data_IF_424221898973
#
_entry.id   IF_424221898973
#
_cell.length_a   1.000
_cell.length_b   1.000
_cell.length_c   1.000
_cell.angle_alpha   90.00
_cell.angle_beta   90.00
_cell.angle_gamma   90.00
#
_symmetry.space_group_name_H-M   'P 1'
#
loop_
_entity.id
_entity.type
_entity.pdbx_description
1 polymer ?
#
# COMPACT_ATOMS: atom_id res chain seq x y z
N UNK A 1 5.81 9.18 22.87
CA UNK A 1 6.80 9.44 23.25
C UNK A 1 7.70 10.88 22.63
N UNK A 2 7.98 11.29 23.67
CA UNK A 2 8.59 12.72 23.65
C UNK A 2 10.32 12.84 22.76
N UNK A 3 10.11 13.43 20.77
CA UNK A 3 11.35 13.16 20.28
C UNK A 3 12.24 13.82 20.90
N UNK A 4 13.55 12.61 20.54
CA UNK A 4 15.09 13.19 20.61
C UNK A 4 15.18 14.65 20.43
N UNK A 5 16.05 15.38 21.74
CA UNK A 5 16.52 16.92 21.14
C UNK A 5 17.06 17.03 19.67
N UNK A 6 18.43 15.97 19.37
CA UNK A 6 18.62 16.30 17.94
C UNK A 6 17.57 16.57 17.06
N UNK A 7 16.54 15.53 16.79
CA UNK A 7 15.50 15.71 15.63
C UNK A 7 14.69 17.11 15.89
N UNK A 8 14.51 17.44 17.09
CA UNK A 8 13.77 18.83 17.18
C UNK A 8 14.63 19.89 17.01
N UNK A 9 15.72 19.79 16.72
CA UNK A 9 16.80 20.83 16.89
C UNK A 9 16.70 20.73 14.85
N UNK A 10 16.82 19.68 14.09
CA UNK A 10 17.15 19.17 12.73
C UNK A 10 15.50 19.89 12.48
N UNK A 11 14.20 19.43 12.77
CA UNK A 11 13.11 19.97 11.98
C UNK A 11 13.07 21.25 12.35
N UNK A 12 13.30 22.08 13.30
CA UNK A 12 12.94 23.37 13.61
C UNK A 12 14.20 24.53 12.59
N UNK A 13 14.99 23.80 12.47
CA UNK A 13 15.99 24.56 11.64
C UNK A 13 15.78 24.52 10.10
N UNK A 14 15.44 22.84 9.73
CA UNK A 14 15.17 22.20 7.98
C UNK A 14 13.70 22.72 7.86
N UNK A 15 12.85 22.84 8.64
CA UNK A 15 11.33 23.45 8.39
C UNK A 15 11.27 24.71 8.29
N UNK A 16 12.09 25.26 9.00
CA UNK A 16 12.31 26.79 8.35
C UNK A 16 12.96 27.08 7.09
N UNK A 17 14.24 26.78 6.72
CA UNK A 17 14.42 26.89 5.03
C UNK A 17 13.73 25.97 4.37
N UNK A 18 13.02 24.84 4.55
CA UNK A 18 12.06 24.52 3.76
C UNK A 18 10.31 25.02 3.34
N UNK A 19 10.07 26.11 4.03
CA UNK A 19 9.52 27.24 3.82
C UNK A 19 9.64 27.49 2.33
N UNK A 20 10.88 27.93 2.42
CA UNK A 20 10.87 28.94 1.47
C UNK A 20 11.85 28.19 0.33
N UNK A 21 12.72 27.08 0.10
CA UNK A 21 13.65 26.56 -0.15
C UNK A 21 13.20 24.94 -0.14
N UNK A 22 13.02 24.12 -1.23
CA UNK A 22 13.21 23.31 -1.43
C UNK A 22 14.51 21.97 -1.71
N UNK A 23 14.53 20.86 -0.88
CA UNK A 23 16.20 20.23 -0.35
C UNK A 23 16.92 20.40 -1.47
N UNK A 24 16.40 19.99 -2.51
CA UNK A 24 16.83 20.10 -4.12
C UNK A 24 18.21 20.78 -4.81
N UNK A 25 17.20 22.49 -3.86
CA UNK A 25 17.78 23.58 -4.12
C UNK A 25 19.04 24.02 -3.31
N UNK A 26 19.39 22.96 -2.62
CA UNK A 26 20.36 23.28 -1.71
C UNK A 26 21.91 22.92 -2.04
N UNK A 27 22.69 22.92 -1.43
CA UNK A 27 24.38 22.35 -1.68
C UNK A 27 24.37 20.86 -1.20
N UNK A 28 24.92 20.32 -1.89
CA UNK A 28 24.67 18.18 -1.67
C UNK A 28 24.58 18.28 -0.59
N UNK A 29 25.80 18.36 0.62
CA UNK A 29 25.56 17.85 2.12
C UNK A 29 24.36 18.85 2.69
N UNK A 30 24.30 19.71 2.74
CA UNK A 30 22.96 20.15 3.30
C UNK A 30 21.68 19.21 2.86
N UNK A 31 21.62 19.28 1.63
CA UNK A 31 20.26 19.00 0.91
C UNK A 31 20.61 17.17 1.61
N UNK A 32 21.69 16.55 1.71
CA UNK A 32 21.67 15.48 2.44
C UNK A 32 20.86 15.48 3.91
N UNK A 33 21.50 16.41 4.63
CA UNK A 33 21.19 16.60 6.12
C UNK A 33 19.47 17.03 6.22
N UNK A 34 19.46 17.59 5.23
CA UNK A 34 17.68 18.00 4.61
C UNK A 34 17.04 16.83 4.43
N UNK A 35 17.53 15.93 4.11
CA UNK A 35 16.37 14.58 3.69
C UNK A 35 16.75 13.91 4.94
N UNK A 36 17.87 14.47 6.14
CA UNK A 36 17.61 13.28 6.88
C UNK A 36 16.85 14.15 7.96
N UNK A 37 16.47 14.95 8.24
CA UNK A 37 15.28 15.67 8.94
C UNK A 37 14.00 15.24 8.77
N UNK A 38 13.51 15.33 6.91
CA UNK A 38 12.50 15.29 7.10
C UNK A 38 11.78 13.76 6.90
N UNK A 39 13.31 12.60 6.81
CA UNK A 39 13.13 11.57 6.98
C UNK A 39 12.43 11.18 8.46
N UNK A 40 13.38 11.73 9.51
CA UNK A 40 13.29 11.61 11.10
C UNK A 40 11.29 12.45 11.24
N UNK A 41 11.42 13.12 10.44
CA UNK A 41 9.81 13.93 10.64
C UNK A 41 8.62 12.71 10.26
N UNK A 42 9.05 12.68 9.12
CA UNK A 42 8.12 11.41 8.66
C UNK A 42 8.10 10.20 9.58
N UNK A 43 9.17 9.73 10.10
CA UNK A 43 9.14 8.58 10.79
C UNK A 43 8.55 8.58 12.63
N UNK A 44 8.43 9.66 12.90
CA UNK A 44 7.98 10.14 13.84
C UNK A 44 6.28 10.79 13.78
N UNK A 45 5.95 11.05 12.71
CA UNK A 45 4.42 11.44 12.48
C UNK A 45 3.71 10.81 11.19
N UNK A 46 4.25 10.14 10.78
CA UNK A 46 4.05 9.48 9.11
C UNK A 46 3.79 8.05 9.64
N UNK A 47 3.97 7.06 11.05
CA UNK A 47 3.79 5.76 10.96
C UNK A 47 2.83 5.43 11.94
N UNK A 48 1.70 4.91 11.47
CA UNK A 48 0.26 4.90 12.30
C UNK A 48 -0.14 3.22 11.79
N UNK A 49 0.04 2.52 13.03
CA UNK A 49 -0.48 1.07 12.80
C UNK A 49 -1.99 1.10 12.38
N UNK A 50 -2.18 -0.09 11.97
CA UNK A 50 -3.57 0.01 11.38
C UNK A 50 -4.48 -1.01 13.01
N UNK A 51 -5.45 -2.07 13.09
CA UNK A 51 -6.31 -2.84 13.80
C UNK A 51 -5.22 -3.70 14.54
N UNK A 52 -4.10 -4.03 14.20
CA UNK A 52 -3.58 -5.04 15.17
C UNK A 52 -2.22 -4.58 15.30
N UNK A 53 -2.02 -4.47 16.88
CA UNK A 53 -1.15 -3.95 17.43
C UNK A 53 0.22 -4.42 17.42
N UNK A 54 1.28 -3.72 16.90
CA UNK A 54 2.43 -4.45 16.86
C UNK A 54 3.28 -4.79 17.82
N UNK A 55 3.42 -6.09 18.08
CA UNK A 55 4.13 -6.79 19.18
C UNK A 55 5.42 -6.37 19.56
N UNK A 56 6.03 -5.68 20.68
CA UNK A 56 6.82 -5.28 21.42
C UNK A 56 7.77 -6.10 21.59
N UNK A 57 7.14 -7.52 22.63
CA UNK A 57 7.68 -8.34 22.60
C UNK A 57 7.29 -9.90 22.18
N UNK A 58 8.50 -10.66 21.75
CA UNK A 58 7.96 -12.15 21.64
C UNK A 58 7.55 -12.69 22.80
N UNK A 59 6.06 -13.43 21.97
CA UNK A 59 5.54 -14.29 23.11
C UNK A 59 5.59 -15.65 22.55
N UNK A 60 6.13 -16.23 21.75
CA UNK A 60 6.56 -17.48 21.02
C UNK A 60 7.63 -17.43 20.80
N UNK A 61 8.86 -18.58 20.71
CA UNK A 61 9.80 -18.92 20.24
C UNK A 61 10.27 -19.25 18.84
N UNK A 62 10.83 -18.09 17.91
CA UNK A 62 10.99 -18.37 16.26
C UNK A 62 11.31 -19.66 15.87
N UNK A 63 11.06 -20.12 15.22
CA UNK A 63 11.89 -21.69 14.06
C UNK A 63 13.56 -21.02 13.67
N UNK A 64 14.11 -22.38 14.40
CA UNK A 64 15.36 -21.69 14.09
C UNK A 64 15.72 -21.29 12.53
N UNK A 65 15.51 -22.16 11.61
CA UNK A 65 15.41 -21.41 10.47
C UNK A 65 14.55 -19.65 9.79
N UNK A 66 14.57 -19.27 10.46
CA UNK A 66 13.90 -18.24 10.74
C UNK A 66 14.93 -16.91 10.86
N UNK A 67 15.40 -17.34 11.66
CA UNK A 67 16.82 -16.60 11.95
C UNK A 67 17.90 -16.46 10.61
N UNK A 68 17.54 -17.39 10.06
CA UNK A 68 19.19 -16.87 8.86
C UNK A 68 18.04 -16.90 7.26
N UNK A 69 17.03 -17.63 7.46
CA UNK A 69 16.28 -17.29 6.28
C UNK A 69 14.85 -16.81 5.99
N UNK A 70 14.39 -16.32 5.04
CA UNK A 70 13.40 -15.78 4.40
C UNK A 70 12.28 -17.00 4.80
N UNK A 71 10.82 -17.09 5.20
CA UNK A 71 9.87 -17.86 5.19
C UNK A 71 9.23 -17.63 3.92
N UNK A 72 9.00 -18.57 3.47
CA UNK A 72 8.04 -18.23 1.83
C UNK A 72 6.44 -17.24 1.93
N UNK A 73 5.71 -17.63 3.33
CA UNK A 73 4.78 -16.60 3.53
C UNK A 73 5.37 -14.79 4.27
N UNK A 74 6.83 -15.29 4.33
CA UNK A 74 7.24 -13.66 5.78
C UNK A 74 7.18 -13.80 6.68
N UNK A 75 6.50 -14.58 7.18
CA UNK A 75 6.73 -14.95 8.89
C UNK A 75 8.04 -15.05 9.40
N UNK A 76 8.22 -14.46 10.54
CA UNK A 76 9.16 -14.09 11.79
C UNK A 76 10.32 -13.41 11.03
N UNK A 77 9.68 -12.09 10.65
CA UNK A 77 10.61 -11.37 9.87
C UNK A 77 11.11 -10.49 10.97
N UNK A 78 10.49 -9.99 11.69
CA UNK A 78 10.39 -9.41 12.91
C UNK A 78 10.52 -10.47 14.58
N UNK A 79 11.54 -10.69 14.96
CA UNK A 79 11.45 -11.76 16.55
C UNK A 79 10.06 -11.76 17.10
N UNK A 80 10.13 -10.48 17.52
CA UNK A 80 8.73 -10.51 18.35
C UNK A 80 7.69 -10.13 17.71
N UNK A 81 7.45 -10.35 16.92
CA UNK A 81 6.51 -9.64 16.38
C UNK A 81 5.71 -10.63 14.75
N UNK A 82 5.63 -12.10 14.96
CA UNK A 82 5.97 -13.48 14.07
C UNK A 82 4.76 -12.72 12.40
N UNK A 83 4.03 -11.70 12.61
CA UNK A 83 2.74 -11.72 11.52
C UNK A 83 3.74 -10.46 10.71
N UNK A 84 4.60 -10.06 11.33
CA UNK A 84 4.82 -8.26 10.78
C UNK A 84 5.12 -8.74 9.47
N UNK A 85 5.13 -8.09 8.48
CA UNK A 85 5.05 -7.92 7.26
C UNK A 85 4.86 -9.35 6.40
N UNK A 86 4.29 -10.28 7.14
CA UNK A 86 3.98 -11.26 6.24
C UNK A 86 2.69 -11.27 5.03
N UNK A 87 2.77 -12.15 4.33
CA UNK A 87 1.04 -12.27 3.56
C UNK A 87 0.12 -12.47 4.20
N UNK A 88 -1.03 -11.79 4.10
CA UNK A 88 -2.09 -11.40 4.75
C UNK A 88 -1.98 -10.49 6.15
N UNK A 89 -1.02 -9.98 6.07
CA UNK A 89 -1.27 -8.46 7.45
C UNK A 89 -1.84 -7.37 6.51
N UNK A 90 -2.05 -6.37 7.63
CA UNK A 90 -3.34 -5.34 7.09
C UNK A 90 -2.02 -4.54 6.69
N UNK A 91 -2.34 -3.43 5.57
CA UNK A 91 -1.69 -2.45 5.29
C UNK A 91 -1.82 -1.32 6.35
N UNK A 92 -0.47 -1.15 7.07
CA UNK A 92 -0.52 0.12 7.94
C UNK A 92 -1.07 1.56 7.21
N UNK A 93 -1.17 2.56 7.71
CA UNK A 93 -0.95 4.03 7.15
C UNK A 93 -0.07 5.45 7.89
N UNK A 94 0.11 5.77 6.76
CA UNK A 94 0.86 7.13 6.67
C UNK A 94 0.71 8.57 6.86
N UNK A 95 -0.94 8.48 7.11
CA UNK A 95 -2.32 9.55 7.62
C UNK A 95 -2.74 8.75 8.24
N UNK A 96 -2.84 9.48 9.90
CA UNK A 96 -3.78 9.30 11.41
C UNK A 96 -4.97 9.06 10.45
N UNK A 97 -5.32 7.59 10.89
CA UNK A 97 -6.59 7.32 10.37
C UNK A 97 -7.50 7.95 10.67
N UNK A 98 -7.57 8.54 11.55
CA UNK A 98 -8.66 9.70 12.33
C UNK A 98 -8.84 10.56 11.83
N UNK A 99 -8.02 11.17 10.53
CA UNK A 99 -8.02 12.27 9.65
C UNK A 99 -8.79 11.61 8.57
N UNK A 100 -8.64 10.33 8.31
CA UNK A 100 -9.40 10.31 6.54
C UNK A 100 -10.44 9.47 7.01
N UNK A 101 -11.24 10.05 6.26
CA UNK A 101 -12.66 9.38 6.09
C UNK A 101 -13.03 8.85 4.58
N UNK A 102 -13.32 7.17 4.55
CA UNK A 102 -13.38 6.94 3.45
C UNK A 102 -14.95 7.81 2.67
N UNK A 103 -14.84 7.66 1.59
CA UNK A 103 -15.70 8.68 0.73
C UNK A 103 -17.06 7.35 0.47
N UNK A 104 -18.13 8.11 0.77
CA UNK A 104 -19.07 7.16 0.39
C UNK A 104 -20.23 7.66 -0.91
N UNK A 105 -20.53 7.30 -1.30
CA UNK A 105 -22.30 7.17 -2.60
C UNK A 105 -22.90 8.34 -1.70
N UNK A 106 -22.95 9.16 -2.40
CA UNK A 106 -23.33 9.64 -3.59
C UNK A 106 -22.06 10.55 -3.88
N UNK A 107 -21.27 10.96 -2.63
CA UNK A 107 -19.99 11.81 -3.24
C UNK A 107 -18.66 11.12 -3.75
N UNK A 108 -18.48 9.88 -3.24
CA UNK A 108 -17.62 9.01 -4.24
C UNK A 108 -17.75 8.98 -5.36
N UNK A 109 -19.11 9.35 -5.88
CA UNK A 109 -19.12 9.61 -7.53
C UNK A 109 -19.20 10.29 -8.24
N UNK A 110 -18.87 12.20 -7.60
CA UNK A 110 -18.66 13.24 -7.45
C UNK A 110 -17.98 13.80 -7.35
N UNK A 111 -17.01 14.43 -8.74
CA UNK A 111 -16.98 14.43 -9.76
C UNK A 111 -17.32 12.42 -10.14
N UNK A 112 -17.54 12.53 -11.45
CA UNK A 112 -17.61 11.14 -12.21
C UNK A 112 -15.83 10.29 -12.20
N UNK A 113 -15.78 9.22 -11.51
CA UNK A 113 -14.42 8.64 -11.65
C UNK A 113 -14.19 8.46 -13.45
N UNK A 114 -15.24 7.93 -13.95
CA UNK A 114 -14.72 7.95 -15.50
C UNK A 114 -14.72 9.38 -16.48
N UNK A 115 -15.50 10.45 -16.00
CA UNK A 115 -15.14 11.80 -16.28
C UNK A 115 -13.48 12.11 -16.39
N UNK A 116 -13.21 11.86 -14.93
CA UNK A 116 -12.02 12.44 -13.91
C UNK A 116 -10.97 11.57 -15.29
N UNK A 117 -10.91 10.47 -15.64
CA UNK A 117 -9.79 9.26 -16.06
C UNK A 117 -10.49 9.92 -17.84
N UNK A 118 -11.33 10.24 -18.12
CA UNK A 118 -11.49 10.79 -19.53
C UNK A 118 -10.85 12.19 -20.11
N UNK A 119 -10.92 13.02 -19.10
CA UNK A 119 -10.69 14.27 -19.13
C UNK A 119 -9.06 14.97 -18.60
N UNK A 120 -8.65 13.99 -17.45
CA UNK A 120 -7.41 14.27 -17.00
C UNK A 120 -6.50 13.06 -17.68
N UNK A 121 -7.08 12.00 -17.69
CA UNK A 121 -5.74 11.09 -17.80
C UNK A 121 -5.75 10.04 -19.47
N UNK A 122 -6.80 10.60 -20.12
CA UNK A 122 -6.45 10.36 -21.35
C UNK A 122 -5.64 11.06 -21.88
N UNK A 123 -4.56 9.79 -22.49
CA UNK A 123 -3.05 10.10 -23.34
C UNK A 123 -3.41 9.92 -24.71
N UNK A 124 -3.38 11.90 -25.22
CA UNK A 124 -3.61 11.60 -26.78
C UNK A 124 -2.34 11.92 -27.68
N UNK A 125 -1.27 12.31 -26.92
CA UNK A 125 -0.01 12.33 -27.17
C UNK A 125 0.51 11.00 -26.51
N UNK A 126 2.10 10.41 -27.01
CA UNK A 126 3.22 9.99 -26.19
C UNK A 126 4.23 11.25 -25.70
N UNK A 127 3.93 10.93 -24.24
CA UNK A 127 5.65 12.14 -24.07
C UNK A 127 6.61 11.07 -23.42
N UNK A 128 7.92 10.99 -23.78
CA UNK A 128 8.41 10.32 -24.10
C UNK A 128 9.48 10.46 -22.67
N UNK A 129 9.58 9.20 -22.11
CA UNK A 129 10.75 9.79 -20.74
C UNK A 129 12.33 9.69 -21.00
N UNK A 130 13.34 10.71 -21.18
CA UNK A 130 14.36 10.72 -21.92
C UNK A 130 15.22 9.82 -20.52
N UNK A 131 14.82 10.09 -19.71
CA UNK A 131 16.28 9.94 -18.88
C UNK A 131 16.19 7.87 -18.27
N UNK A 132 14.07 7.17 -19.61
CA UNK A 132 14.36 5.55 -18.42
C UNK A 132 13.98 5.23 -19.15
N UNK A 133 14.53 3.66 -19.40
CA UNK A 133 14.34 2.28 -20.78
C UNK A 133 12.43 2.14 -20.01
N UNK A 134 12.25 1.30 -21.39
CA UNK A 134 11.37 0.36 -20.77
C UNK A 134 11.08 -1.05 -19.67
N UNK A 135 12.86 -1.21 -19.27
CA UNK A 135 12.93 -1.99 -18.42
C UNK A 135 12.83 -1.50 -17.19
N UNK A 136 13.14 -0.23 -17.45
CA UNK A 136 12.51 0.51 -15.60
C UNK A 136 11.25 0.24 -15.34
N UNK A 137 10.18 0.62 -16.34
CA UNK A 137 9.06 0.35 -16.26
C UNK A 137 8.45 -1.04 -15.58
N UNK A 138 9.26 -2.28 -16.42
CA UNK A 138 8.94 -3.54 -16.13
C UNK A 138 9.76 -4.04 -14.65
N UNK A 139 10.70 -3.23 -14.59
CA UNK A 139 11.02 -3.31 -12.70
C UNK A 139 10.12 -2.87 -11.70
N UNK A 140 9.75 -1.73 -11.91
CA UNK A 140 8.36 -1.16 -10.96
C UNK A 140 7.22 -2.16 -10.81
N UNK A 141 7.14 -2.27 -12.14
CA UNK A 141 5.96 -3.47 -11.87
C UNK A 141 6.13 -5.12 -10.93
N UNK A 142 7.75 -5.24 -11.40
CA UNK A 142 7.83 -6.56 -10.96
C UNK A 142 8.12 -6.28 -9.38
N UNK A 143 9.17 -4.96 -8.94
CA UNK A 143 8.57 -4.55 -7.67
C UNK A 143 7.34 -4.45 -6.66
N UNK A 144 5.75 -4.49 -7.38
CA UNK A 144 4.93 -4.14 -6.98
C UNK A 144 4.32 -5.47 -7.13
N UNK A 145 4.70 -6.23 -7.63
CA UNK A 145 4.07 -7.84 -7.80
C UNK A 145 4.97 -9.02 -6.12
N UNK A 146 6.08 -7.90 -5.95
CA UNK A 146 6.75 -8.40 -4.74
C UNK A 146 6.12 -8.05 -3.29
N UNK A 147 5.80 -6.83 -3.29
CA UNK A 147 5.20 -5.87 -2.37
C UNK A 147 3.92 -5.96 -1.70
N UNK A 148 3.14 -5.42 -2.94
CA UNK A 148 1.62 -5.43 -2.58
C UNK A 148 0.68 -5.84 -3.37
N UNK A 149 -0.23 -6.40 -2.90
CA UNK A 149 -1.61 -6.42 -3.23
C UNK A 149 -2.79 -6.22 -2.24
N UNK A 150 -3.72 -6.07 -3.16
CA UNK A 150 -5.39 -5.81 -2.47
C UNK A 150 -6.20 -6.64 -2.23
N UNK A 151 -5.71 -7.86 -2.90
CA UNK A 151 -7.12 -8.91 -3.13
C UNK A 151 -8.10 -8.70 -3.98
N UNK A 152 -8.56 -9.38 -4.62
CA UNK A 152 -9.32 -9.60 -5.71
C UNK A 152 -10.96 -9.03 -5.50
N UNK A 153 -11.13 -8.93 -3.84
CA UNK A 153 -12.58 -8.31 -3.66
C UNK A 153 -13.73 -9.45 -4.01
N UNK A 154 -14.40 -9.90 -3.38
CA UNK A 154 -15.36 -10.47 -3.49
C UNK A 154 -16.33 -10.26 -4.76
N UNK A 155 -16.84 -11.18 -5.86
CA UNK A 155 -17.37 -10.55 -7.22
C UNK A 155 -19.10 -10.45 -6.96
N UNK A 156 -19.45 -10.16 -5.83
CA UNK A 156 -20.77 -10.08 -5.37
C UNK A 156 -20.87 -8.27 -4.52
N UNK A 157 -19.23 -8.02 -4.14
CA UNK A 157 -19.40 -6.81 -3.49
C UNK A 157 -18.63 -5.89 -4.25
N UNK A 158 -19.86 -4.96 -5.29
CA UNK A 158 -19.73 -4.46 -6.61
C UNK A 158 -19.59 -2.82 -5.92
N UNK A 159 -19.21 -1.68 -6.96
CA UNK A 159 -19.50 -0.44 -7.11
C UNK A 159 -19.68 -0.33 -8.73
N UNK A 160 -20.81 0.13 -8.49
CA UNK A 160 -21.67 0.93 -9.73
C UNK A 160 -21.45 2.34 -9.86
N UNK A 161 -20.35 2.38 -10.80
CA UNK A 161 -19.53 4.05 -11.50
C UNK A 161 -21.00 4.16 -12.85
N UNK A 162 -21.67 4.99 -12.55
CA UNK A 162 -22.50 5.68 -13.82
C UNK A 162 -21.45 6.36 -14.45
N UNK A 163 -22.10 5.94 -16.02
CA UNK A 163 -21.40 6.63 -17.19
C UNK A 163 -22.29 7.47 -17.85
N UNK A 164 -21.36 8.78 -18.55
CA UNK A 164 -22.28 9.26 -19.36
C UNK A 164 -22.90 9.07 -20.45
N UNK A 165 -24.20 9.68 -21.34
CA UNK A 165 -24.90 9.25 -22.19
C UNK A 165 -23.92 9.24 -23.07
N UNK A 166 -23.91 8.04 -24.07
CA UNK A 166 -22.93 7.30 -25.11
C UNK A 166 -21.27 7.31 -24.88
N UNK A 167 -21.18 6.82 -23.34
CA UNK A 167 -19.79 6.34 -23.34
C UNK A 167 -20.14 5.05 -23.50
N UNK A 168 -19.17 4.46 -24.58
CA UNK A 168 -19.42 2.85 -24.61
C UNK A 168 -18.30 2.16 -24.01
N UNK A 169 -18.72 1.83 -22.94
CA UNK A 169 -18.07 0.64 -22.05
C UNK A 169 -18.21 -0.47 -21.91
N UNK A 170 -17.03 -1.60 -22.50
CA UNK A 170 -17.21 -2.40 -23.21
C UNK A 170 -18.36 -3.54 -22.14
N UNK A 171 -18.61 -3.52 -21.07
CA UNK A 171 -19.18 -4.38 -20.73
C UNK A 171 -20.65 -3.90 -20.14
N UNK A 172 -20.77 -2.75 -20.87
CA UNK A 172 -22.09 -2.16 -20.64
C UNK A 172 -22.26 -0.77 -19.35
N UNK A 173 -23.32 -0.74 -19.25
CA UNK A 173 -23.81 0.65 -18.49
C UNK A 173 -24.50 0.21 -17.03
N UNK A 174 -24.24 0.31 -15.71
CA UNK A 174 -22.88 0.95 -15.36
C UNK A 174 -21.95 0.47 -15.38
N UNK A 175 -20.79 0.76 -15.46
CA UNK A 175 -19.20 0.22 -14.91
C UNK A 175 -18.97 -0.22 -13.93
N UNK A 176 -18.79 -1.82 -13.72
CA UNK A 176 -18.73 -2.37 -12.43
C UNK A 176 -17.39 -2.49 -11.80
N UNK A 177 -17.17 -2.38 -10.41
CA UNK A 177 -15.86 -2.45 -10.20
C UNK A 177 -15.91 -2.85 -8.74
N UNK A 178 -15.34 -4.13 -8.84
CA UNK A 178 -15.18 -4.88 -7.17
C UNK A 178 -14.29 -4.11 -5.90
N UNK A 179 -15.45 -4.05 -4.67
CA UNK A 179 -14.63 -3.55 -3.59
C UNK A 179 -13.28 -4.05 -3.38
N UNK A 180 -12.61 -3.43 -2.89
CA UNK A 180 -11.52 -3.84 -2.15
C UNK A 180 -12.03 -4.58 -0.65
N UNK A 181 -10.91 -5.92 -0.81
CA UNK A 181 -11.09 -6.82 0.53
C UNK A 181 -11.48 -5.77 1.78
N UNK A 182 -12.43 -5.79 2.74
CA UNK A 182 -12.84 -5.45 3.75
C UNK A 182 -11.95 -5.76 5.08
N UNK A 183 -10.75 -5.13 5.17
CA UNK A 183 -10.13 -5.26 6.84
C UNK A 183 -10.59 -4.21 7.45
N UNK A 184 -10.91 -4.95 8.90
CA UNK A 184 -11.56 -3.97 10.11
C UNK A 184 -10.52 -3.48 10.86
N UNK A 185 -11.14 -2.21 10.79
CA UNK A 185 -10.38 -1.21 10.91
C UNK A 185 -10.08 -0.72 12.77
N UNK A 186 -10.32 -1.59 13.33
CA UNK A 186 -10.51 -1.61 14.70
C UNK A 186 -10.55 -3.16 15.38
N UNK A 187 -10.27 -3.77 15.99
CA UNK A 187 -10.37 -4.95 17.18
C UNK A 187 -11.78 -5.34 17.30
N UNK A 188 -12.13 -6.24 16.00
CA UNK A 188 -13.35 -7.51 16.34
C UNK A 188 -12.71 -8.47 17.04
N UNK A 189 -12.48 -9.15 18.34
CA UNK A 189 -12.45 -10.08 18.41
C UNK A 189 -12.40 -11.03 17.71
N UNK A 190 -11.62 -11.82 17.04
CA UNK A 190 -11.63 -13.22 16.47
C UNK A 190 -11.70 -14.26 17.17
N UNK A 191 -13.23 -14.53 17.13
CA UNK A 191 -13.55 -15.62 17.44
C UNK A 191 -12.94 -16.80 16.59
N UNK A 192 -12.45 -17.42 17.21
CA UNK A 192 -11.45 -18.69 16.13
C UNK A 192 -12.91 -18.99 15.08
N UNK A 193 -12.81 -18.86 13.85
CA UNK A 193 -13.03 -20.07 13.01
C UNK A 193 -12.38 -19.91 11.31
N UNK A 194 -11.31 -20.58 11.48
CA UNK A 194 -9.90 -20.24 10.37
C UNK A 194 -10.36 -21.75 9.80
N UNK A 195 -11.30 -21.77 9.21
CA UNK A 195 -11.57 -22.88 8.49
C UNK A 195 -12.08 -22.47 6.69
N UNK A 196 -10.95 -22.34 5.77
CA UNK A 196 -11.85 -21.83 4.82
C UNK A 196 -10.34 -21.87 3.49
N UNK A 197 -9.79 -22.55 2.77
CA UNK A 197 -9.27 -23.07 1.09
C UNK A 197 -8.31 -22.36 1.00
N UNK A 198 -6.89 -22.92 1.98
CA UNK A 198 -5.99 -23.04 1.11
C UNK A 198 -6.48 -24.35 -0.42
N UNK A 199 -6.97 -23.67 -1.51
CA UNK A 199 -6.66 -24.36 -2.92
C UNK A 199 -5.21 -24.48 -3.41
N UNK A 200 -4.56 -25.59 -3.31
CA UNK A 200 -3.47 -26.19 -3.71
C UNK A 200 -4.30 -26.47 -5.35
N UNK A 201 -3.62 -25.99 -6.07
CA UNK A 201 -3.80 -26.54 -7.84
C UNK A 201 -2.18 -26.90 -8.28
N UNK A 202 -2.38 -28.07 -7.33
CA UNK A 202 -1.17 -28.91 -8.00
C UNK A 202 -1.46 -29.94 -9.35
N UNK A 203 -0.73 -29.39 -10.23
CA UNK A 203 -1.10 -29.57 -11.44
C UNK A 203 -0.82 -31.64 -12.07
N UNK A 204 -1.84 -32.16 -12.37
CA UNK A 204 -1.77 -33.69 -12.62
C UNK A 204 -1.52 -34.02 -14.17
N UNK A 205 -0.06 -33.86 -14.34
CA UNK A 205 0.13 -34.39 -15.65
C UNK A 205 -0.07 -36.14 -15.82
N UNK A 206 -0.96 -36.08 -16.79
CA UNK A 206 -1.15 -37.80 -17.30
C UNK A 206 -1.88 -37.89 -18.03
N UNK A 207 -1.55 -38.51 -19.06
CA UNK A 207 -1.34 -38.93 -20.64
C UNK A 207 -2.25 -39.88 -21.09
N UNK A 208 -3.13 -39.72 -22.09
CA UNK A 208 -3.29 -41.29 -23.06
C UNK A 208 -3.78 -40.68 -24.23
N UNK A 209 -3.50 -41.07 -25.19
CA UNK A 209 -3.66 -42.05 -26.06
C UNK A 209 -4.79 -42.83 -26.35
N UNK A 210 -5.74 -42.70 -26.93
CA UNK A 210 -5.89 -42.97 -28.59
C UNK A 210 -6.94 -42.30 -28.92
#
# INVERSE_FOLDING_TARGET
MSRPLPNRALHAVFGRINRRRQWHELPFPISLLNLLSLRLDLRDKNLFDSSQKIQEHGTEEPPAEARTARTPEGLWNDLNDPEMGSSGSSFSRNIDPRRVRPEKPPRLYDPSPREVSLELMTRDEFKPATTLNVLAAAWIQFENHNWFFHGRGEPDQILEVPLEPGDHWPEGDPMYIRRTVSVPAHHGGASGDRSGSAGSSAGRNGGGQS
#
